data_IF_082133294514
#
_entry.id   IF_082133294514
#
_cell.length_a   1.000
_cell.length_b   1.000
_cell.length_c   1.000
_cell.angle_alpha   90.00
_cell.angle_beta   90.00
_cell.angle_gamma   90.00
#
_symmetry.space_group_name_H-M   'P 1'
#
loop_
_entity.id
_entity.type
_entity.pdbx_description
1 polymer ?
#
# COMPACT_ATOMS: atom_id res chain seq x y z
N UNK A 1 -7.09 -4.12 -16.43
CA UNK A 1 -6.38 -4.74 -14.99
C UNK A 1 -6.12 -3.72 -14.29
N UNK A 2 -6.17 -3.45 -12.89
CA UNK A 2 -5.91 -2.21 -12.26
C UNK A 2 -4.87 -1.70 -12.36
N UNK A 3 -4.10 -0.69 -12.38
CA UNK A 3 -3.30 -0.01 -12.12
C UNK A 3 -2.60 -0.33 -10.69
N UNK A 4 -2.87 -0.69 -9.40
CA UNK A 4 -2.91 -0.82 -8.38
C UNK A 4 -2.74 -2.32 -8.03
N UNK A 5 -3.40 -3.60 -9.09
CA UNK A 5 -2.96 -4.88 -9.02
C UNK A 5 -2.03 -5.56 -9.56
N UNK A 6 -1.45 -4.51 -10.52
CA UNK A 6 -0.17 -4.66 -10.85
C UNK A 6 0.94 -4.30 -10.43
N UNK A 7 0.96 -3.47 -9.87
CA UNK A 7 1.81 -3.03 -8.76
C UNK A 7 2.19 -3.74 -7.26
N UNK A 8 1.34 -4.13 -7.11
CA UNK A 8 1.15 -5.11 -5.67
C UNK A 8 1.69 -6.41 -6.29
N UNK A 9 1.05 -7.00 -7.60
CA UNK A 9 2.34 -7.92 -7.88
C UNK A 9 3.40 -7.65 -7.89
N UNK A 10 4.25 -6.84 -8.90
CA UNK A 10 5.48 -6.20 -8.66
C UNK A 10 5.66 -6.23 -7.10
N UNK A 11 5.40 -5.53 -5.86
CA UNK A 11 5.63 -5.71 -4.57
C UNK A 11 5.77 -7.15 -4.25
N UNK A 12 4.87 -8.32 -4.45
CA UNK A 12 5.12 -9.52 -4.12
C UNK A 12 6.40 -10.42 -4.56
N UNK A 13 6.85 -10.05 -5.59
CA UNK A 13 8.07 -10.45 -6.28
C UNK A 13 9.16 -9.31 -6.04
N UNK A 14 9.25 -8.53 -5.50
CA UNK A 14 10.17 -7.56 -4.38
C UNK A 14 10.69 -6.84 -3.30
N UNK A 15 11.22 -7.56 -2.51
CA UNK A 15 11.57 -7.73 -1.24
C UNK A 15 12.18 -6.04 -1.14
N UNK A 16 12.63 -5.33 -1.60
CA UNK A 16 13.00 -4.04 -1.60
C UNK A 16 12.08 -2.97 -1.68
N UNK A 17 11.09 -3.90 -2.50
CA UNK A 17 9.61 -2.62 -2.15
C UNK A 17 9.17 -3.18 -1.17
N UNK A 18 8.81 -4.25 -0.60
CA UNK A 18 8.57 -4.72 0.42
C UNK A 18 8.72 -3.86 2.00
N UNK A 19 10.13 -3.95 1.51
CA UNK A 19 11.02 -3.56 3.06
C UNK A 19 10.28 -1.95 2.82
N UNK A 20 10.23 -0.89 1.51
CA UNK A 20 10.20 0.08 1.87
C UNK A 20 8.70 0.72 2.06
N UNK A 21 7.43 0.07 1.81
CA UNK A 21 6.37 -0.34 2.12
C UNK A 21 5.95 -0.05 3.50
N UNK A 22 6.89 -1.26 3.98
CA UNK A 22 6.35 -1.97 5.90
C UNK A 22 6.96 -0.67 6.73
N UNK A 23 8.23 0.56 5.96
CA UNK A 23 8.55 1.78 6.68
C UNK A 23 7.76 2.72 5.90
N UNK A 24 6.74 2.79 5.31
CA UNK A 24 5.75 3.77 5.28
C UNK A 24 4.76 4.20 6.73
N UNK A 25 4.80 5.48 6.90
CA UNK A 25 4.24 5.72 7.76
C UNK A 25 2.66 6.34 7.50
N UNK A 26 2.79 6.54 6.14
CA UNK A 26 1.42 7.06 5.66
C UNK A 26 0.71 6.94 4.01
N UNK A 27 -0.12 6.76 4.03
CA UNK A 27 -1.11 5.89 2.76
C UNK A 27 0.33 7.11 1.36
N UNK A 28 0.23 8.31 1.78
CA UNK A 28 0.73 9.29 0.70
C UNK A 28 2.68 8.58 0.22
N UNK A 29 2.86 7.86 0.91
CA UNK A 29 4.28 7.65 1.07
C UNK A 29 4.26 6.50 0.42
N UNK A 30 3.46 5.46 0.16
CA UNK A 30 3.20 3.95 -0.16
C UNK A 30 2.81 4.66 -1.71
N UNK A 31 1.92 5.77 -2.17
CA UNK A 31 1.83 6.74 -3.25
C UNK A 31 2.33 7.10 -4.22
N UNK A 32 3.56 7.51 -3.23
CA UNK A 32 4.60 8.19 -3.65
C UNK A 32 6.01 7.32 -4.24
N UNK A 33 5.89 5.99 -3.39
CA UNK A 33 6.82 4.73 -3.72
C UNK A 33 6.52 4.19 -5.09
N UNK A 34 5.18 4.28 -5.61
CA UNK A 34 4.49 3.35 -6.61
C UNK A 34 4.69 4.26 -7.39
N UNK A 35 4.48 5.48 -7.53
CA UNK A 35 4.75 6.65 -8.81
C UNK A 35 6.27 6.87 -9.08
N UNK A 36 7.09 6.31 -8.04
CA UNK A 36 8.71 6.27 -8.27
C UNK A 36 8.76 5.15 -8.96
N UNK A 37 7.64 3.93 -9.02
CA UNK A 37 8.04 2.72 -10.31
C UNK A 37 6.71 2.91 -11.41
N UNK A 38 6.74 4.16 -11.36
CA UNK A 38 5.80 4.63 -12.97
C UNK A 38 4.20 3.93 -12.70
N UNK A 39 3.66 4.04 -11.44
CA UNK A 39 2.31 3.44 -11.10
C UNK A 39 1.79 4.72 -10.43
N UNK A 40 0.82 5.30 -11.53
CA UNK A 40 -0.02 6.33 -11.27
C UNK A 40 -1.25 5.72 -10.29
N UNK A 41 -1.13 6.08 -8.66
CA UNK A 41 -1.84 4.62 -7.85
C UNK A 41 -2.70 6.18 -7.26
N UNK A 42 -3.95 6.08 -6.62
CA UNK A 42 -4.59 7.15 -6.15
C UNK A 42 -5.42 6.60 -4.31
N UNK A 43 -4.84 7.59 -3.38
CA UNK A 43 -5.50 7.02 -2.36
C UNK A 43 -6.85 6.46 -2.25
N UNK A 44 -7.84 6.54 -2.97
CA UNK A 44 -9.08 6.44 -3.40
C UNK A 44 -8.91 4.44 -3.68
N UNK A 45 -8.20 4.22 -4.36
CA UNK A 45 -7.98 3.47 -4.71
C UNK A 45 -7.09 2.25 -3.82
N UNK A 46 -6.04 2.87 -3.02
CA UNK A 46 -5.87 2.18 -2.16
C UNK A 46 -6.30 2.07 -0.97
N UNK A 47 -7.13 2.62 -0.73
CA UNK A 47 -8.20 2.52 0.26
C UNK A 47 -8.74 1.60 -0.03
N UNK A 48 -9.54 1.60 -0.86
CA UNK A 48 -10.47 1.00 -0.96
C UNK A 48 -9.89 -0.76 -1.59
N UNK A 49 -8.86 -1.22 -2.02
CA UNK A 49 -8.14 -2.25 -1.58
C UNK A 49 -7.53 -2.68 -0.63
N UNK A 50 -7.60 -1.78 0.02
CA UNK A 50 -6.84 -2.05 1.52
C UNK A 50 -6.88 -2.79 2.54
N UNK A 51 -8.62 -3.68 2.40
CA UNK A 51 -9.09 -4.28 3.06
C UNK A 51 -8.25 -6.14 2.48
N UNK A 52 -8.09 -6.26 1.44
CA UNK A 52 -8.04 -6.82 0.59
C UNK A 52 -6.17 -7.54 0.53
N UNK A 53 -5.60 -6.30 0.71
CA UNK A 53 -4.16 -6.20 0.70
C UNK A 53 -3.75 -6.65 2.60
N UNK A 54 -3.72 -7.68 2.30
CA UNK A 54 -3.22 -8.86 3.83
C UNK A 54 -1.95 -9.39 3.32
N UNK A 55 -0.61 -9.03 3.32
CA UNK A 55 0.54 -9.48 3.10
C UNK A 55 1.36 -8.58 4.22
N UNK A 56 2.12 -9.25 4.45
CA UNK A 56 2.31 -8.24 6.20
C UNK A 56 3.01 -7.29 5.81
N UNK A 57 3.75 -7.39 4.44
CA UNK A 57 4.51 -5.61 4.55
C UNK A 57 3.72 -4.76 4.56
N UNK A 58 2.54 -4.50 4.38
CA UNK A 58 1.44 -3.42 4.34
C UNK A 58 1.50 -3.30 5.95
N UNK A 59 1.69 -1.80 6.41
CA UNK A 59 1.35 -1.15 7.50
C UNK A 59 0.51 -1.70 8.03
N UNK A 60 -1.39 -1.56 7.81
CA UNK A 60 -2.03 -2.14 8.66
C UNK A 60 -2.64 -3.52 8.67
N UNK A 61 -1.44 -4.54 8.06
CA UNK A 61 -1.49 -5.42 7.95
C UNK A 61 -1.87 -6.25 9.59
N UNK A 62 -2.97 -7.03 9.65
CA UNK A 62 -3.24 -7.49 11.34
C UNK A 62 -3.39 -6.25 12.39
N UNK A 63 -3.54 -4.55 12.13
CA UNK A 63 -3.51 -4.03 12.97
C UNK A 63 -5.13 -3.88 13.61
N UNK A 64 -5.89 -4.11 13.07
CA UNK A 64 -7.50 -4.00 12.85
C UNK A 64 -8.20 -2.76 12.05
N UNK A 65 -9.29 -2.41 12.51
CA UNK A 65 -9.71 -1.71 11.63
C UNK A 65 -9.27 -0.10 12.03
N UNK A 66 -9.34 0.19 13.46
CA UNK A 66 -9.02 1.73 13.66
C UNK A 66 -8.12 2.13 13.64
N UNK A 67 -7.20 1.43 13.42
CA UNK A 67 -5.43 2.10 13.40
C UNK A 67 -5.54 2.24 11.63
N UNK A 68 -6.22 1.13 10.45
CA UNK A 68 -6.47 0.97 9.66
C UNK A 68 -7.02 2.64 8.87
N UNK A 69 -8.16 2.77 9.48
CA UNK A 69 -9.09 4.31 9.71
C UNK A 69 -8.05 5.61 9.95
N UNK A 70 -7.22 5.73 11.01
CA UNK A 70 -6.11 6.32 11.00
C UNK A 70 -5.03 6.61 10.40
N UNK A 71 -4.54 5.58 9.66
CA UNK A 71 -4.13 5.24 8.70
C UNK A 71 -4.31 6.31 7.73
N UNK A 72 -5.57 6.38 6.55
CA UNK A 72 -5.77 6.76 5.92
C UNK A 72 -6.43 7.74 5.80
N UNK A 73 -7.77 8.13 7.33
CA UNK A 73 -7.77 9.36 7.81
C UNK A 73 -7.19 9.99 9.03
N UNK A 74 -5.77 10.67 9.27
CA UNK A 74 -5.16 10.82 9.91
C UNK A 74 -6.10 12.39 10.90
#
# INVERSE_FOLDING_TARGET
MSVLRSWVSACDGCSDLQQAICRCTSPQEIIDLAAGDGYGISLKALRSCSRELTAPYWPWSEKGHVWRRAFFDP
#
